data_IF_404205398511
#
_entry.id   IF_404205398511
#
_cell.length_a   1.000
_cell.length_b   1.000
_cell.length_c   1.000
_cell.angle_alpha   90.00
_cell.angle_beta   90.00
_cell.angle_gamma   90.00
#
_symmetry.space_group_name_H-M   'P 1'
#
loop_
_entity.id
_entity.type
_entity.pdbx_description
1 polymer ?
#
# COMPACT_ATOMS: atom_id res chain seq x y z
N UNK A 1 -20.84 36.39 0.78
CA UNK A 1 -20.93 36.43 1.72
C UNK A 1 -22.12 37.53 1.73
N UNK A 2 -23.79 37.64 2.01
CA UNK A 2 -24.30 38.85 2.14
C UNK A 2 -25.55 37.94 3.39
N UNK A 3 -26.16 39.52 3.92
CA UNK A 3 -27.33 39.11 4.89
C UNK A 3 -28.42 39.72 4.32
N UNK A 4 -29.82 39.16 5.29
CA UNK A 4 -31.06 38.71 4.68
C UNK A 4 -31.61 38.32 6.25
N UNK A 5 -33.05 39.01 5.95
CA UNK A 5 -34.25 38.65 6.95
C UNK A 5 -35.51 38.28 6.34
N UNK A 6 -35.23 37.91 4.67
CA UNK A 6 -36.26 37.54 3.80
C UNK A 6 -36.20 35.77 3.90
N UNK A 7 -34.79 35.06 3.81
CA UNK A 7 -34.82 33.42 4.24
C UNK A 7 -34.91 33.04 5.13
N UNK A 8 -35.00 31.91 5.31
CA UNK A 8 -35.01 30.94 6.60
C UNK A 8 -33.60 31.24 7.27
N UNK A 9 -33.88 31.60 8.60
CA UNK A 9 -32.82 32.16 9.52
C UNK A 9 -32.87 31.55 11.17
N UNK A 10 -32.00 31.84 11.45
CA UNK A 10 -32.14 31.47 13.25
C UNK A 10 -32.68 32.90 14.14
N UNK A 11 -32.52 34.44 13.49
CA UNK A 11 -32.69 35.72 14.22
C UNK A 11 -33.46 36.51 13.12
N UNK A 12 -33.26 37.48 13.43
CA UNK A 12 -33.84 38.97 12.87
C UNK A 12 -32.32 39.40 11.38
N UNK A 13 -31.44 39.65 11.29
CA UNK A 13 -30.49 39.60 10.20
C UNK A 13 -29.60 38.33 10.20
N UNK A 14 -29.37 37.48 9.42
CA UNK A 14 -28.70 36.39 9.69
C UNK A 14 -27.84 36.27 8.09
N UNK A 15 -26.72 35.87 8.32
CA UNK A 15 -25.52 35.58 7.58
C UNK A 15 -25.66 34.49 6.33
N UNK A 16 -25.51 34.61 5.03
CA UNK A 16 -25.89 33.61 4.28
C UNK A 16 -24.88 33.56 3.20
N UNK A 17 -24.03 32.38 2.66
CA UNK A 17 -23.52 32.24 1.89
C UNK A 17 -24.16 31.67 0.31
N UNK A 18 -23.56 32.45 -0.34
CA UNK A 18 -24.10 32.40 -1.91
C UNK A 18 -22.83 31.85 -3.06
N UNK A 19 -22.83 30.83 -3.17
CA UNK A 19 -21.64 30.00 -3.78
C UNK A 19 -22.68 29.98 -5.44
N UNK A 20 -21.71 29.95 -6.58
CA UNK A 20 -22.49 30.21 -8.03
C UNK A 20 -21.75 28.91 -8.14
N UNK A 21 -22.56 27.60 -8.99
CA UNK A 21 -22.31 26.76 -9.40
C UNK A 21 -21.91 27.27 -11.13
N UNK A 22 -20.55 26.60 -11.02
CA UNK A 22 -19.75 27.04 -12.52
C UNK A 22 -20.14 26.35 -14.17
N UNK A 23 -20.52 25.41 -13.87
CA UNK A 23 -21.58 25.19 -15.03
C UNK A 23 -22.88 25.41 -15.56
N UNK A 24 -23.57 25.62 -13.84
CA UNK A 24 -25.10 26.20 -14.20
C UNK A 24 -24.96 27.29 -14.14
N UNK A 25 -24.35 28.19 -13.82
CA UNK A 25 -24.33 29.30 -13.46
C UNK A 25 -25.65 30.00 -12.77
N UNK A 26 -25.86 29.12 -11.53
CA UNK A 26 -27.03 29.27 -10.89
C UNK A 26 -26.25 29.57 -9.27
N UNK A 27 -27.36 30.19 -8.66
CA UNK A 27 -26.50 30.35 -7.00
C UNK A 27 -27.51 29.98 -5.98
N UNK A 28 -26.57 28.73 -5.75
CA UNK A 28 -27.10 27.90 -3.96
C UNK A 28 -27.06 28.73 -3.04
N UNK A 29 -27.69 29.10 -2.20
CA UNK A 29 -27.84 29.77 -1.27
C UNK A 29 -27.55 28.53 0.24
N UNK A 30 -26.98 28.93 1.09
CA UNK A 30 -26.65 28.40 2.02
C UNK A 30 -26.71 29.25 3.63
N UNK A 31 -27.40 28.35 4.70
CA UNK A 31 -27.14 29.08 5.73
C UNK A 31 -26.49 28.75 6.89
N UNK A 32 -25.52 29.09 6.91
CA UNK A 32 -24.11 28.38 7.83
C UNK A 32 -24.61 28.23 9.61
N UNK A 33 -25.69 28.53 10.22
CA UNK A 33 -25.93 28.03 11.10
C UNK A 33 -25.16 28.70 12.06
N UNK A 34 -25.35 28.52 13.57
CA UNK A 34 -24.67 28.65 14.52
C UNK A 34 -23.10 28.01 14.74
N UNK A 35 -22.05 28.83 14.65
CA UNK A 35 -22.28 29.40 16.16
C UNK A 35 -21.91 31.28 15.25
N UNK A 36 -22.23 31.39 13.61
CA UNK A 36 -22.10 32.53 12.67
C UNK A 36 -23.39 33.66 13.24
N UNK A 37 -24.26 32.51 12.92
CA UNK A 37 -25.53 33.09 13.30
C UNK A 37 -25.96 32.62 14.68
N UNK A 38 -27.13 33.41 15.06
CA UNK A 38 -27.75 33.42 16.24
C UNK A 38 -29.23 34.20 15.95
N UNK A 39 -29.64 33.88 17.46
CA UNK A 39 -31.10 34.55 17.42
C UNK A 39 -31.29 35.98 17.48
N UNK A 40 -30.30 36.77 17.45
CA UNK A 40 -30.04 37.83 17.33
C UNK A 40 -29.66 38.58 15.44
N UNK A 41 -29.63 39.63 15.64
CA UNK A 41 -29.03 40.17 14.22
C UNK A 41 -27.62 40.17 13.78
N UNK A 42 -27.30 39.42 13.02
CA UNK A 42 -25.82 39.05 12.62
C UNK A 42 -25.71 39.60 11.41
N UNK A 43 -24.60 40.35 11.08
CA UNK A 43 -23.93 41.11 10.03
C UNK A 43 -22.98 41.88 9.88
N UNK A 44 -22.46 42.17 8.56
CA UNK A 44 -21.53 43.11 8.45
C UNK A 44 -19.84 42.20 8.69
N UNK A 45 -20.09 41.34 8.01
CA UNK A 45 -18.88 40.19 7.77
C UNK A 45 -17.67 40.34 6.90
N UNK A 46 -16.83 40.55 7.77
CA UNK A 46 -15.53 41.28 6.93
C UNK A 46 -14.18 40.35 6.94
N UNK A 47 -13.23 39.65 5.90
CA UNK A 47 -12.39 38.85 6.07
C UNK A 47 -10.95 39.37 5.91
N UNK A 48 -10.11 38.50 6.97
CA UNK A 48 -8.73 38.63 6.76
C UNK A 48 -8.42 37.70 5.90
N UNK A 49 -7.64 38.28 4.82
CA UNK A 49 -6.75 36.91 3.89
C UNK A 49 -7.81 36.18 3.60
N UNK A 50 -7.75 34.63 3.49
CA UNK A 50 -8.54 33.63 2.32
C UNK A 50 -9.38 33.46 3.18
N UNK A 51 -10.56 34.26 3.54
CA UNK A 51 -12.18 34.10 3.74
C UNK A 51 -12.36 33.10 4.85
N UNK A 52 -10.99 32.34 5.55
CA UNK A 52 -11.18 32.09 6.65
C UNK A 52 -11.39 32.17 8.17
N UNK A 53 -11.18 33.78 8.32
CA UNK A 53 -11.12 34.58 9.69
C UNK A 53 -11.29 35.69 9.13
N UNK A 54 -12.07 36.68 10.51
CA UNK A 54 -12.40 37.79 10.08
C UNK A 54 -13.19 38.11 11.39
N UNK A 55 -14.04 39.18 11.17
CA UNK A 55 -14.71 39.93 12.05
C UNK A 55 -16.29 39.81 11.37
N UNK A 56 -17.25 39.52 11.98
CA UNK A 56 -18.76 40.45 12.22
C UNK A 56 -19.20 40.90 13.14
N UNK A 57 -20.71 42.04 12.74
CA UNK A 57 -21.61 42.22 14.08
C UNK A 57 -22.68 41.44 14.13
N UNK A 58 -22.62 41.61 15.41
CA UNK A 58 -23.47 41.11 16.25
C UNK A 58 -24.34 41.76 18.05
N UNK A 59 -25.57 41.58 17.89
CA UNK A 59 -26.04 42.34 19.21
C UNK A 59 -26.74 41.00 20.33
N UNK A 60 -25.79 39.91 19.68
CA UNK A 60 -26.19 38.38 20.73
C UNK A 60 -25.19 38.99 21.81
N UNK A 61 -26.20 38.33 23.25
CA UNK A 61 -25.75 38.24 24.51
C UNK A 61 -25.98 39.53 25.03
N UNK A 62 -26.53 40.71 24.32
CA UNK A 62 -26.80 42.54 24.88
C UNK A 62 -28.06 42.42 25.00
N UNK A 63 -28.47 42.16 26.26
CA UNK A 63 -30.01 42.69 26.54
C UNK A 63 -30.60 44.07 26.44
N UNK A 64 -29.34 45.26 25.89
CA UNK A 64 -29.64 46.50 25.64
C UNK A 64 -29.53 47.08 24.39
N UNK A 65 -29.48 45.54 23.19
CA UNK A 65 -29.58 45.53 21.57
C UNK A 65 -28.32 46.23 20.87
N UNK A 66 -27.29 46.37 21.64
CA UNK A 66 -26.03 47.25 21.06
C UNK A 66 -25.15 45.95 19.92
N UNK A 67 -24.90 46.45 18.91
CA UNK A 67 -23.97 45.98 18.11
C UNK A 67 -22.69 45.41 18.83
N UNK A 68 -22.23 44.51 18.73
CA UNK A 68 -20.52 43.79 19.36
C UNK A 68 -20.01 43.36 18.37
N UNK A 69 -18.34 43.59 18.02
CA UNK A 69 -18.03 43.34 16.89
C UNK A 69 -16.84 41.92 17.59
N UNK A 70 -17.55 40.85 16.77
CA UNK A 70 -17.33 39.58 17.45
C UNK A 70 -15.97 38.89 16.10
N UNK A 71 -14.97 38.52 16.40
CA UNK A 71 -14.14 37.32 15.86
C UNK A 71 -14.20 35.57 15.37
N UNK A 72 -14.04 35.66 13.82
CA UNK A 72 -14.28 33.92 13.62
C UNK A 72 -13.31 33.55 13.01
N UNK A 73 -12.98 32.44 13.23
CA UNK A 73 -11.78 31.62 12.78
C UNK A 73 -12.78 30.43 12.57
N UNK A 74 -12.65 29.77 11.25
CA UNK A 74 -13.34 29.06 10.36
C UNK A 74 -11.76 27.93 9.66
N UNK A 75 -10.67 27.36 10.58
CA UNK A 75 -9.48 26.81 9.38
C UNK A 75 -10.02 26.11 8.32
N UNK A 76 -9.65 26.00 7.41
CA UNK A 76 -9.73 25.01 6.24
C UNK A 76 -9.18 23.54 6.41
N UNK A 77 -10.17 22.82 6.94
CA UNK A 77 -9.97 21.62 6.87
C UNK A 77 -9.32 20.99 6.03
N UNK A 78 -7.95 20.45 6.25
CA UNK A 78 -6.92 19.78 5.25
C UNK A 78 -6.80 18.59 5.73
N UNK A 79 -7.09 17.79 5.00
CA UNK A 79 -6.62 16.15 4.66
C UNK A 79 -5.48 16.22 4.04
N UNK A 80 -4.64 15.39 4.38
CA UNK A 80 -3.18 15.47 3.76
C UNK A 80 -2.84 13.84 3.59
N UNK A 81 -2.53 13.18 2.70
CA UNK A 81 -1.56 12.25 2.85
C UNK A 81 -0.08 11.84 2.29
N UNK A 82 0.58 11.30 3.61
CA UNK A 82 1.91 11.64 3.61
C UNK A 82 2.65 10.11 3.48
N UNK A 83 4.02 9.59 2.81
CA UNK A 83 4.07 8.12 2.45
C UNK A 83 5.81 8.15 2.55
N UNK A 84 6.30 7.37 2.52
CA UNK A 84 7.45 6.76 2.35
C UNK A 84 7.49 5.33 1.58
N UNK A 85 8.55 5.32 0.63
CA UNK A 85 8.40 4.11 -0.38
C UNK A 85 10.29 3.94 0.11
N UNK A 86 10.59 2.79 0.16
CA UNK A 86 12.35 2.37 0.68
C UNK A 86 12.06 0.93 0.43
N UNK A 87 13.52 0.70 0.04
CA UNK A 87 13.58 -0.82 -0.08
C UNK A 87 13.41 -1.33 1.18
N UNK A 88 12.77 -2.70 1.15
CA UNK A 88 12.67 -3.97 2.36
C UNK A 88 13.80 -3.41 3.50
N UNK A 89 14.77 -3.78 2.49
CA UNK A 89 16.30 -3.53 4.08
C UNK A 89 16.16 -2.10 4.35
N UNK A 90 15.60 -1.28 4.40
CA UNK A 90 15.79 0.36 4.88
C UNK A 90 15.93 1.34 3.78
N UNK A 91 17.09 1.10 2.46
CA UNK A 91 17.26 2.44 1.97
C UNK A 91 15.84 3.33 1.58
N UNK A 92 16.77 4.65 1.01
CA UNK A 92 15.59 4.82 0.27
C UNK A 92 16.00 4.68 -1.23
N UNK A 93 14.53 4.58 -1.90
CA UNK A 93 14.18 5.08 -3.32
C UNK A 93 13.76 6.14 -3.65
N UNK A 94 14.81 7.04 -3.88
CA UNK A 94 14.65 8.35 -5.05
C UNK A 94 13.95 8.76 -6.21
N UNK A 95 14.19 7.22 -7.12
CA UNK A 95 13.48 6.69 -8.36
C UNK A 95 12.45 6.94 -8.44
N UNK A 96 11.67 6.24 -7.15
CA UNK A 96 10.07 5.35 -7.10
C UNK A 96 9.06 6.64 -7.58
N UNK A 97 8.41 5.89 -8.07
CA UNK A 97 6.97 6.53 -8.65
C UNK A 97 5.78 6.25 -7.60
N UNK A 98 4.53 6.94 -7.19
CA UNK A 98 4.06 6.90 -6.71
C UNK A 98 2.43 7.29 -7.26
N UNK A 99 1.23 6.39 -7.66
CA UNK A 99 0.12 6.16 -8.16
C UNK A 99 -0.99 5.95 -7.24
N UNK A 100 -1.45 7.64 -7.43
CA UNK A 100 -3.17 7.76 -6.62
C UNK A 100 -4.46 7.34 -6.88
N UNK A 101 -5.30 6.42 -6.70
CA UNK A 101 -6.43 6.63 -7.44
C UNK A 101 -7.69 6.84 -6.44
N UNK A 102 -8.92 7.68 -6.63
CA UNK A 102 -9.58 8.23 -6.21
C UNK A 102 -11.18 7.21 -6.56
N UNK A 103 -11.84 6.93 -5.94
CA UNK A 103 -13.56 6.37 -6.15
C UNK A 103 -13.71 7.59 -6.95
N UNK A 104 -13.35 8.73 -6.07
CA UNK A 104 -13.94 10.08 -6.94
C UNK A 104 -14.20 10.45 -8.31
N UNK A 105 -12.82 10.03 -8.86
CA UNK A 105 -12.32 10.19 -10.20
C UNK A 105 -10.94 10.52 -10.20
N UNK A 106 -10.39 10.29 -8.65
CA UNK A 106 -8.86 11.24 -8.77
C UNK A 106 -7.79 10.49 -9.16
N UNK A 107 -7.51 10.73 -9.83
CA UNK A 107 -5.84 10.38 -10.49
C UNK A 107 -4.57 10.90 -10.52
N UNK A 108 -3.54 10.59 -9.79
CA UNK A 108 -2.22 11.79 -9.65
C UNK A 108 -0.70 10.35 -9.68
N UNK A 109 -0.22 10.67 -10.44
CA UNK A 109 0.93 9.96 -10.60
C UNK A 109 2.21 11.15 -10.38
N UNK A 110 2.90 10.89 -9.38
CA UNK A 110 3.96 11.74 -8.70
C UNK A 110 5.26 11.16 -8.15
N UNK A 111 6.60 11.55 -8.48
CA UNK A 111 7.57 11.01 -7.76
C UNK A 111 7.99 11.58 -6.78
N UNK A 112 8.38 10.78 -5.74
CA UNK A 112 9.26 10.23 -4.33
C UNK A 112 10.23 11.81 -4.43
N UNK A 113 10.07 12.03 -3.25
CA UNK A 113 11.49 13.25 -3.04
C UNK A 113 12.51 12.54 -3.13
N UNK A 114 13.74 13.28 -2.49
CA UNK A 114 15.42 12.44 -2.40
C UNK A 114 15.32 11.28 -1.00
N UNK A 115 14.42 11.89 -0.31
CA UNK A 115 14.31 11.06 1.28
C UNK A 115 12.99 9.50 0.99
N UNK A 116 12.71 9.33 0.02
CA UNK A 116 11.92 8.51 -0.51
C UNK A 116 10.02 8.93 0.00
N UNK A 117 9.87 10.31 0.48
CA UNK A 117 8.90 10.59 0.83
C UNK A 117 7.88 11.22 -0.35
N UNK A 118 6.52 11.31 0.19
CA UNK A 118 5.60 12.26 -0.95
C UNK A 118 4.58 12.66 -0.16
N UNK A 119 3.80 13.57 -0.12
CA UNK A 119 2.77 14.48 0.34
C UNK A 119 1.71 14.92 -0.58
N UNK A 120 0.50 14.78 -0.47
CA UNK A 120 -0.77 14.84 -1.35
C UNK A 120 -1.68 15.25 -0.76
N UNK A 121 -1.96 16.43 -0.95
CA UNK A 121 -3.79 16.52 -0.57
C UNK A 121 -4.57 15.68 -0.91
N UNK A 122 -5.52 15.31 -0.35
CA UNK A 122 -6.86 14.35 -0.27
C UNK A 122 -8.14 15.21 0.00
N UNK A 123 -9.24 14.00 -0.48
CA UNK A 123 -10.76 14.79 -0.26
C UNK A 123 -11.09 13.83 0.87
N UNK A 124 -11.35 14.36 1.89
CA UNK A 124 -12.73 13.17 3.01
C UNK A 124 -13.73 13.03 2.23
N UNK A 125 -13.98 11.80 2.76
CA UNK A 125 -14.61 10.73 2.12
C UNK A 125 -14.43 9.67 0.84
N UNK A 126 -13.58 9.83 0.73
CA UNK A 126 -12.68 9.43 -0.72
C UNK A 126 -12.00 8.24 -0.23
N UNK A 127 -12.37 6.70 -0.67
CA UNK A 127 -11.30 5.71 -0.72
C UNK A 127 -10.40 6.07 -1.81
N UNK A 128 -9.29 5.75 -1.64
CA UNK A 128 -8.01 5.56 -2.00
C UNK A 128 -7.15 4.43 -2.22
N UNK A 129 -7.13 3.99 -3.54
CA UNK A 129 -6.03 2.31 -4.11
C UNK A 129 -4.47 3.69 -4.24
N UNK A 130 -3.59 3.13 -3.76
CA UNK A 130 -2.22 3.82 -3.57
C UNK A 130 -0.83 2.82 -4.08
N UNK A 131 -0.35 2.86 -5.01
CA UNK A 131 0.92 2.00 -5.26
C UNK A 131 1.66 2.60 -5.44
N UNK A 132 3.05 2.22 -5.07
CA UNK A 132 4.45 2.75 -5.08
C UNK A 132 4.92 1.68 -6.22
N UNK A 133 5.74 1.96 -6.82
CA UNK A 133 6.31 1.09 -7.72
C UNK A 133 8.18 2.19 -8.27
N UNK A 134 9.14 1.04 -8.29
CA UNK A 134 10.53 1.30 -8.61
C UNK A 134 11.03 0.37 -9.71
N UNK A 135 11.74 0.93 -10.48
CA UNK A 135 12.50 -0.20 -11.56
C UNK A 135 13.36 -0.90 -11.11
N UNK A 136 13.41 -2.44 -11.19
CA UNK A 136 14.22 -3.54 -10.37
C UNK A 136 13.60 -3.77 -8.91
N UNK A 137 11.93 -3.26 -8.72
CA UNK A 137 11.29 -3.88 -7.39
C UNK A 137 9.58 -4.44 -8.09
N UNK A 138 9.39 -4.75 -6.60
CA UNK A 138 7.94 -5.48 -6.37
C UNK A 138 7.07 -4.22 -6.52
N UNK A 139 6.09 -3.68 -7.13
CA UNK A 139 5.30 -2.82 -6.71
C UNK A 139 4.64 -3.14 -5.76
N UNK A 140 4.28 -1.94 -4.58
CA UNK A 140 3.34 -2.52 -3.30
C UNK A 140 2.07 -1.35 -3.47
N UNK A 141 1.00 -1.55 -2.72
CA UNK A 141 -0.20 -1.25 -2.86
C UNK A 141 -0.98 -1.02 -1.33
N UNK A 142 -1.27 -0.11 -1.30
CA UNK A 142 -1.80 0.24 0.20
C UNK A 142 -3.62 0.68 -0.32
N UNK A 143 -4.87 0.62 0.35
CA UNK A 143 -5.91 1.00 0.33
C UNK A 143 -6.22 1.64 1.95
N UNK A 144 -6.68 3.26 1.42
CA UNK A 144 -6.65 4.21 2.43
C UNK A 144 -8.26 4.70 2.71
N UNK A 145 -8.85 4.38 2.95
CA UNK A 145 -10.62 4.79 3.69
C UNK A 145 -10.27 6.52 4.44
N UNK A 146 -10.97 7.08 3.73
CA UNK A 146 -11.06 8.56 4.37
C UNK A 146 -12.42 9.03 4.84
N UNK A 147 -12.23 8.89 6.60
CA UNK A 147 -13.82 9.45 6.71
C UNK A 147 -14.28 10.45 6.83
N UNK A 148 -15.16 11.12 7.24
CA UNK A 148 -15.82 12.79 7.21
C UNK A 148 -14.93 13.69 8.10
N UNK A 149 -13.70 14.49 7.61
CA UNK A 149 -13.10 15.41 8.25
C UNK A 149 -13.96 16.29 9.00
N UNK A 150 -13.86 15.99 10.73
CA UNK A 150 -13.70 17.58 11.29
C UNK A 150 -13.41 18.04 11.34
N UNK A 151 -11.72 17.78 11.21
CA UNK A 151 -10.41 18.11 12.04
C UNK A 151 -9.52 18.11 10.62
N UNK A 152 -8.22 18.54 10.36
CA UNK A 152 -7.11 18.49 9.78
C UNK A 152 -6.04 16.93 9.94
N UNK A 153 -6.32 16.77 8.93
CA UNK A 153 -5.83 14.99 9.34
C UNK A 153 -4.47 14.48 8.25
N UNK A 154 -3.39 14.03 8.89
CA UNK A 154 -2.54 13.73 8.22
C UNK A 154 -2.86 11.95 8.28
N UNK A 155 -2.23 11.14 6.91
CA UNK A 155 -2.73 9.96 6.97
C UNK A 155 -1.52 9.42 6.71
N UNK A 156 -0.52 8.64 7.31
CA UNK A 156 0.85 8.29 6.87
C UNK A 156 0.93 6.96 6.96
N UNK A 157 1.64 6.39 5.18
CA UNK A 157 1.59 5.39 4.54
C UNK A 157 3.07 4.58 4.47
N UNK A 158 3.30 3.65 4.32
CA UNK A 158 4.69 3.31 4.06
C UNK A 158 4.76 1.69 3.23
N UNK A 159 5.75 2.48 2.15
CA UNK A 159 5.91 1.66 1.07
C UNK A 159 7.23 0.58 0.86
N UNK A 160 7.13 -0.34 1.72
CA UNK A 160 8.31 -1.71 1.70
C UNK A 160 8.64 -2.12 0.65
N UNK A 161 9.44 -1.94 -0.95
CA UNK A 161 9.89 -2.51 -2.14
C UNK A 161 10.28 -3.56 -1.74
N UNK A 162 10.09 -4.65 -2.34
CA UNK A 162 11.13 -5.93 -2.26
C UNK A 162 11.85 -5.56 -3.73
N UNK A 163 13.34 -5.93 -3.52
CA UNK A 163 13.69 -6.30 -4.54
C UNK A 163 13.56 -7.29 -5.36
N UNK A 164 13.79 -7.43 -6.95
CA UNK A 164 13.70 -8.55 -7.54
C UNK A 164 15.05 -9.35 -8.22
N UNK A 165 16.14 -8.64 -7.85
CA UNK A 165 17.43 -9.25 -7.86
C UNK A 165 17.62 -10.43 -6.98
N UNK A 166 17.27 -10.48 -6.54
CA UNK A 166 17.27 -11.62 -4.95
C UNK A 166 16.75 -13.26 -5.50
N UNK A 167 16.68 -14.07 -4.96
CA UNK A 167 15.82 -15.18 -5.29
C UNK A 167 14.98 -15.12 -4.16
N UNK A 168 13.44 -15.65 -4.01
CA UNK A 168 12.95 -15.62 -2.87
C UNK A 168 12.10 -16.96 -2.98
N UNK A 169 12.12 -17.45 -1.57
CA UNK A 169 12.07 -18.87 -1.44
C UNK A 169 10.62 -18.69 -1.37
N UNK A 170 9.71 -19.54 -2.52
CA UNK A 170 8.28 -19.46 -2.04
C UNK A 170 8.03 -21.15 -1.41
N UNK A 171 7.81 -20.77 0.24
CA UNK A 171 7.51 -22.09 1.14
C UNK A 171 6.00 -22.51 1.27
N UNK A 172 6.16 -23.65 1.76
CA UNK A 172 4.63 -24.54 1.38
C UNK A 172 4.69 -25.15 -0.07
N UNK A 173 5.44 -25.58 -0.37
CA UNK A 173 5.11 -26.14 -1.89
C UNK A 173 5.34 -27.51 -1.79
N UNK A 174 4.35 -28.41 -1.72
CA UNK A 174 4.43 -29.85 -1.01
C UNK A 174 4.48 -30.76 -2.47
N UNK A 175 5.31 -31.73 -2.73
CA UNK A 175 5.00 -32.84 -3.71
C UNK A 175 4.81 -34.21 -2.86
N UNK A 176 3.84 -34.98 -3.60
CA UNK A 176 4.06 -36.57 -2.70
C UNK A 176 5.47 -37.60 -3.22
N UNK A 177 5.78 -38.32 -2.57
CA UNK A 177 6.74 -38.66 -2.90
C UNK A 177 6.86 -39.47 -4.17
N UNK A 178 8.11 -38.83 -4.65
CA UNK A 178 8.75 -38.73 -6.06
C UNK A 178 7.42 -38.44 -7.30
N UNK A 179 7.05 -37.45 -7.17
CA UNK A 179 5.62 -37.00 -7.81
C UNK A 179 6.05 -35.50 -7.68
N UNK A 180 5.68 -35.09 -9.04
CA UNK A 180 5.71 -33.54 -9.75
C UNK A 180 4.25 -33.02 -9.52
N UNK A 181 2.95 -33.84 -8.71
CA UNK A 181 1.66 -33.02 -8.43
C UNK A 181 1.78 -32.54 -7.34
N UNK A 182 1.17 -31.23 -7.60
CA UNK A 182 0.74 -30.41 -6.28
C UNK A 182 -0.37 -30.87 -5.79
N UNK A 183 0.56 -30.62 -4.34
CA UNK A 183 -0.60 -31.15 -2.93
C UNK A 183 -1.83 -30.11 -3.12
N UNK A 184 -2.71 -29.85 -2.70
CA UNK A 184 -3.92 -28.99 -2.29
C UNK A 184 -3.52 -28.07 -1.18
N UNK A 185 -2.08 -28.15 -0.19
CA UNK A 185 -1.44 -27.69 0.53
C UNK A 185 -1.02 -26.40 -0.26
N UNK A 186 -0.36 -26.58 -1.19
CA UNK A 186 0.58 -25.82 -1.87
C UNK A 186 -0.30 -25.15 -3.16
N UNK A 187 -1.61 -25.13 -2.84
CA UNK A 187 -2.27 -24.50 -4.28
C UNK A 187 -2.73 -22.92 -3.30
N UNK A 188 -2.32 -22.67 -1.48
CA UNK A 188 -2.41 -21.61 -1.14
C UNK A 188 -1.08 -21.08 -1.47
N UNK A 189 -0.29 -21.77 -1.71
CA UNK A 189 0.76 -20.60 -1.62
C UNK A 189 0.93 -19.92 -3.10
N UNK A 190 0.70 -20.77 -3.63
CA UNK A 190 0.37 -20.42 -5.05
C UNK A 190 -0.26 -19.43 -5.74
N UNK A 191 -1.43 -19.19 -5.09
CA UNK A 191 -2.38 -18.37 -5.31
C UNK A 191 -2.03 -16.74 -5.38
N UNK A 192 -0.69 -17.12 -3.84
CA UNK A 192 -0.72 -15.53 -3.38
C UNK A 192 0.62 -15.38 -4.29
N UNK A 193 1.24 -16.43 -5.18
CA UNK A 193 2.26 -16.08 -6.00
C UNK A 193 1.61 -15.51 -7.72
N UNK A 194 0.42 -16.33 -7.66
CA UNK A 194 -0.71 -15.55 -8.58
C UNK A 194 -1.09 -14.37 -8.59
N UNK A 195 -1.11 -13.57 -7.57
CA UNK A 195 -1.97 -12.52 -6.99
C UNK A 195 -0.71 -11.70 -7.62
N UNK A 196 0.60 -11.69 -6.81
CA UNK A 196 1.73 -11.30 -6.70
C UNK A 196 2.40 -10.97 -8.27
N UNK A 197 2.11 -11.82 -9.40
CA UNK A 197 2.67 -12.28 -10.73
C UNK A 197 1.21 -10.94 -11.62
N UNK A 198 0.32 -10.93 -11.05
CA UNK A 198 -0.50 -10.28 -11.84
C UNK A 198 -0.67 -8.66 -11.23
N UNK A 199 -0.46 -8.18 -10.21
CA UNK A 199 0.02 -6.88 -9.56
C UNK A 199 1.37 -6.55 -10.37
N UNK A 200 2.23 -7.27 -10.72
CA UNK A 200 3.30 -6.82 -11.23
C UNK A 200 3.15 -7.65 -12.62
N UNK A 201 3.14 -7.46 -13.63
CA UNK A 201 2.71 -7.48 -15.02
C UNK A 201 4.14 -7.51 -16.13
N UNK A 202 5.01 -6.37 -14.95
CA UNK A 202 5.91 -6.81 -15.87
C UNK A 202 7.19 -7.49 -15.40
N UNK A 203 6.88 -8.13 -14.42
CA UNK A 203 8.04 -9.03 -13.61
C UNK A 203 7.91 -10.70 -14.66
N UNK A 204 9.34 -11.12 -15.15
CA UNK A 204 9.75 -12.51 -15.33
C UNK A 204 10.09 -13.21 -14.52
N UNK A 205 10.11 -14.60 -14.04
CA UNK A 205 10.41 -15.16 -13.13
C UNK A 205 11.08 -16.37 -13.58
N UNK A 206 12.10 -17.22 -12.86
CA UNK A 206 12.53 -18.72 -13.12
C UNK A 206 12.20 -19.35 -11.94
N UNK A 207 11.16 -20.34 -12.19
CA UNK A 207 10.80 -21.46 -11.07
C UNK A 207 12.00 -22.37 -10.74
N UNK A 208 12.91 -22.26 -10.02
CA UNK A 208 13.79 -23.43 -9.70
C UNK A 208 13.56 -24.44 -9.03
N UNK A 209 13.62 -25.50 -9.16
CA UNK A 209 13.11 -26.47 -8.28
C UNK A 209 14.47 -27.85 -8.12
N UNK A 210 14.33 -27.71 -6.53
CA UNK A 210 15.75 -28.40 -6.35
C UNK A 210 15.12 -30.40 -5.90
N UNK A 211 16.34 -31.06 -5.61
CA UNK A 211 16.18 -32.31 -4.98
C UNK A 211 16.74 -32.46 -4.03
N UNK A 212 16.19 -33.91 -2.99
CA UNK A 212 17.76 -33.98 -1.82
C UNK A 212 18.98 -34.11 -2.76
N UNK A 213 19.78 -34.60 -2.07
CA UNK A 213 21.20 -35.28 -2.27
C UNK A 213 21.11 -36.81 -2.81
N UNK A 214 19.85 -37.32 -2.49
CA UNK A 214 19.65 -38.89 -2.56
C UNK A 214 19.26 -39.53 -3.76
N UNK A 215 19.90 -40.21 -4.30
CA UNK A 215 19.55 -40.98 -5.91
C UNK A 215 20.13 -40.78 -6.96
N UNK A 216 19.99 -40.44 -7.92
CA UNK A 216 20.35 -40.54 -9.41
C UNK A 216 20.60 -39.04 -9.44
N UNK A 217 21.81 -38.21 -10.16
CA UNK A 217 21.88 -36.76 -10.66
C UNK A 217 20.68 -36.49 -11.26
N UNK A 218 20.89 -37.38 -12.37
CA UNK A 218 20.15 -37.15 -13.82
C UNK A 218 19.03 -37.22 -13.57
N UNK A 219 18.30 -38.23 -12.73
CA UNK A 219 16.51 -39.08 -12.27
C UNK A 219 16.28 -37.29 -11.61
N UNK A 220 17.03 -37.06 -10.40
CA UNK A 220 16.77 -36.02 -9.72
C UNK A 220 16.49 -34.48 -10.39
N UNK A 221 17.39 -34.13 -11.10
CA UNK A 221 17.35 -33.38 -12.32
C UNK A 221 15.76 -33.27 -13.48
N UNK A 222 15.66 -34.42 -13.88
CA UNK A 222 14.00 -35.03 -14.41
C UNK A 222 12.98 -34.48 -13.45
N UNK A 223 13.43 -34.99 -11.66
CA UNK A 223 12.33 -35.03 -11.37
C UNK A 223 11.97 -33.16 -11.10
N UNK A 224 12.83 -32.56 -10.39
CA UNK A 224 12.78 -31.45 -10.16
C UNK A 224 12.24 -30.12 -11.26
N UNK A 225 12.91 -30.82 -12.38
CA UNK A 225 12.17 -29.98 -14.29
C UNK A 225 10.38 -30.57 -13.66
N UNK A 226 10.26 -31.38 -13.61
CA UNK A 226 8.87 -31.63 -13.61
C UNK A 226 8.62 -30.93 -12.60
N UNK A 227 8.79 -30.64 -11.53
CA UNK A 227 8.22 -30.05 -10.55
C UNK A 227 8.19 -28.86 -10.61
N UNK A 228 8.95 -27.96 -11.23
CA UNK A 228 9.17 -26.91 -11.76
C UNK A 228 7.64 -26.41 -12.66
N UNK A 229 7.92 -27.26 -13.94
CA UNK A 229 7.16 -27.21 -14.93
C UNK A 229 5.54 -27.75 -14.33
N UNK A 230 5.21 -28.32 -13.16
CA UNK A 230 3.98 -28.14 -12.66
C UNK A 230 3.33 -26.99 -12.10
N UNK A 231 4.14 -26.06 -11.31
CA UNK A 231 4.16 -24.61 -11.12
C UNK A 231 4.05 -24.21 -11.87
N UNK A 232 4.69 -23.79 -12.89
CA UNK A 232 4.31 -22.82 -14.33
C UNK A 232 3.09 -23.63 -14.70
N UNK A 233 2.51 -24.86 -14.77
CA UNK A 233 1.54 -25.40 -15.53
C UNK A 233 0.59 -24.80 -14.30
N UNK A 234 0.34 -24.92 -13.28
CA UNK A 234 -0.61 -23.83 -12.31
C UNK A 234 -0.90 -22.43 -12.87
N UNK A 235 0.39 -21.48 -12.61
CA UNK A 235 0.74 -20.17 -12.84
C UNK A 235 -0.11 -19.65 -14.18
N UNK A 236 0.23 -20.58 -15.22
CA UNK A 236 -0.63 -20.18 -16.47
C UNK A 236 -2.17 -20.85 -16.57
N UNK A 237 -2.56 -21.65 -16.11
CA UNK A 237 -4.02 -21.95 -15.57
C UNK A 237 -5.21 -21.08 -14.75
N UNK A 238 -4.36 -19.87 -14.11
CA UNK A 238 -4.69 -18.83 -13.34
C UNK A 238 -4.63 -17.54 -13.89
N UNK A 239 -3.93 -17.90 -14.89
CA UNK A 239 -3.92 -16.76 -15.91
C UNK A 239 -2.69 -15.72 -16.52
N UNK A 240 -1.70 -15.88 -15.56
CA UNK A 240 -0.36 -15.99 -16.15
C UNK A 240 0.44 -16.42 -17.49
N UNK A 241 0.65 -15.30 -17.86
CA UNK A 241 1.57 -15.32 -19.31
C UNK A 241 2.67 -16.51 -19.39
N UNK A 242 2.72 -17.61 -20.52
CA UNK A 242 3.99 -18.29 -20.81
C UNK A 242 5.29 -18.03 -20.58
N UNK A 243 5.25 -16.35 -21.45
CA UNK A 243 6.74 -16.10 -21.52
C UNK A 243 6.99 -15.57 -20.57
N UNK A 244 6.57 -15.27 -19.21
CA UNK A 244 6.77 -14.56 -18.07
C UNK A 244 7.47 -15.41 -17.15
N UNK A 245 7.23 -17.10 -17.40
CA UNK A 245 7.74 -17.85 -16.34
C UNK A 245 8.62 -19.27 -17.61
N UNK A 246 9.64 -19.41 -16.68
CA UNK A 246 10.79 -19.91 -17.20
C UNK A 246 11.11 -21.18 -16.10
N UNK A 247 11.07 -22.54 -16.34
CA UNK A 247 11.21 -23.79 -15.07
C UNK A 247 12.10 -24.17 -15.47
N UNK A 248 13.14 -24.30 -13.74
CA UNK A 248 14.44 -24.69 -14.23
C UNK A 248 14.52 -26.17 -13.04
N UNK A 249 14.89 -27.07 -13.23
CA UNK A 249 14.95 -28.16 -12.70
C UNK A 249 16.41 -27.99 -12.24
N UNK A 250 17.27 -27.63 -11.43
CA UNK A 250 18.45 -28.11 -10.71
C UNK A 250 18.59 -29.65 -9.80
N UNK A 251 18.03 -30.37 -9.90
CA UNK A 251 18.11 -31.44 -8.75
C UNK A 251 19.19 -31.53 -7.59
N UNK A 252 20.28 -32.02 -7.38
CA UNK A 252 21.08 -31.39 -6.64
C UNK A 252 22.52 -30.66 -6.84
N UNK A 253 22.42 -30.30 -8.19
CA UNK A 253 22.91 -29.64 -8.64
C UNK A 253 23.43 -28.20 -7.81
N UNK A 254 22.31 -27.32 -7.13
CA UNK A 254 22.52 -26.07 -6.63
C UNK A 254 22.30 -26.54 -4.84
N UNK A 255 23.62 -27.21 -4.22
CA UNK A 255 22.66 -27.08 -3.08
C UNK A 255 23.16 -26.07 -2.16
N UNK A 256 22.08 -25.76 -1.33
CA UNK A 256 21.66 -24.67 -0.31
C UNK A 256 22.43 -24.40 0.44
N UNK A 257 22.84 -22.85 0.93
CA UNK A 257 24.13 -22.07 1.44
C UNK A 257 23.24 -22.02 2.75
N UNK A 258 23.89 -22.00 4.46
CA UNK A 258 23.31 -21.53 4.99
C UNK A 258 23.68 -20.33 5.66
N UNK A 259 22.20 -19.28 5.50
CA UNK A 259 22.32 -18.07 5.95
C UNK A 259 22.45 -17.80 7.70
N UNK A 260 22.18 -17.12 8.31
CA UNK A 260 22.58 -16.69 10.06
C UNK A 260 21.11 -16.94 10.26
N UNK A 261 19.92 -16.88 9.79
CA UNK A 261 18.82 -17.45 10.16
C UNK A 261 18.86 -18.94 10.53
N UNK A 262 19.47 -19.45 10.18
CA UNK A 262 19.69 -21.30 10.01
C UNK A 262 20.36 -21.59 11.03
N UNK A 263 21.27 -20.76 11.49
CA UNK A 263 22.81 -20.98 12.50
C UNK A 263 21.55 -20.49 13.75
N UNK A 264 20.64 -19.74 13.94
CA UNK A 264 20.11 -19.24 15.67
C UNK A 264 19.27 -20.69 15.46
N UNK A 265 18.55 -21.70 14.63
CA UNK A 265 17.40 -22.26 14.85
C UNK A 265 18.98 -23.96 15.03
N UNK A 266 19.73 -23.81 14.08
CA UNK A 266 20.57 -25.17 14.25
C UNK A 266 21.89 -24.98 14.39
N UNK A 267 22.20 -24.70 16.19
CA UNK A 267 23.64 -23.87 16.30
C UNK A 267 24.91 -24.77 15.73
N UNK A 268 24.33 -25.99 15.26
CA UNK A 268 25.48 -26.80 14.87
C UNK A 268 25.83 -26.86 13.29
N UNK A 269 25.05 -25.99 12.75
CA UNK A 269 25.55 -25.32 11.35
C UNK A 269 26.11 -23.91 11.64
N UNK A 270 27.16 -23.66 10.18
CA UNK A 270 27.80 -22.35 10.82
C UNK A 270 26.90 -21.26 9.02
N UNK A 271 27.35 -20.37 8.99
CA UNK A 271 27.09 -19.40 8.33
C UNK A 271 28.33 -19.72 7.30
N UNK A 272 27.86 -19.62 5.68
CA UNK A 272 28.29 -20.30 4.68
C UNK A 272 28.69 -21.56 4.11
N UNK A 273 28.15 -22.78 5.31
CA UNK A 273 28.13 -23.71 5.13
C UNK A 273 27.22 -24.29 4.07
N UNK A 274 27.44 -25.15 2.95
CA UNK A 274 27.11 -25.56 1.41
C UNK A 274 26.50 -26.75 2.12
N UNK A 275 25.26 -27.09 1.94
CA UNK A 275 24.55 -28.41 1.90
C UNK A 275 24.96 -29.74 0.77
N UNK A 276 26.04 -29.89 0.81
CA UNK A 276 26.49 -30.47 -0.41
C UNK A 276 26.45 -31.94 0.43
N UNK A 277 26.42 -32.82 -0.81
CA UNK A 277 26.56 -34.60 -0.30
C UNK A 277 27.66 -34.85 0.69
N UNK A 278 28.69 -34.29 0.30
CA UNK A 278 30.06 -34.64 1.40
C UNK A 278 30.05 -34.45 2.70
N UNK A 279 29.15 -32.92 2.42
CA UNK A 279 28.69 -32.49 4.07
C UNK A 279 27.58 -33.11 4.63
N UNK A 280 26.67 -33.62 3.95
CA UNK A 280 25.52 -33.79 4.58
C UNK A 280 25.69 -35.58 5.55
N UNK A 281 26.75 -36.39 4.47
CA UNK A 281 27.35 -37.43 4.80
C UNK A 281 28.56 -38.07 5.97
N UNK A 282 29.30 -36.41 6.29
CA UNK A 282 30.15 -36.38 7.39
C UNK A 282 29.09 -35.92 8.68
N UNK A 283 27.59 -35.66 8.61
CA UNK A 283 27.07 -34.90 9.87
C UNK A 283 26.70 -36.47 10.55
N UNK A 284 25.96 -36.50 11.96
CA UNK A 284 25.15 -37.82 12.50
C UNK A 284 23.62 -38.02 11.63
N UNK A 285 23.16 -38.81 12.24
CA UNK A 285 21.67 -39.29 11.17
C UNK A 285 21.06 -38.45 11.51
N UNK A 286 20.82 -37.86 12.37
CA UNK A 286 19.60 -37.00 12.70
C UNK A 286 20.01 -35.63 12.01
N UNK A 287 21.42 -35.10 12.25
CA UNK A 287 21.47 -33.85 11.18
C UNK A 287 21.19 -33.60 9.83
N UNK A 288 21.40 -35.16 9.10
CA UNK A 288 21.57 -35.67 8.02
C UNK A 288 19.63 -35.61 7.63
N UNK A 289 18.54 -36.13 8.44
CA UNK A 289 17.54 -35.85 8.08
C UNK A 289 17.12 -34.34 8.47
N UNK A 290 17.62 -33.59 9.17
CA UNK A 290 17.49 -32.11 9.18
C UNK A 290 18.06 -31.39 7.85
N UNK A 291 19.09 -31.49 7.38
CA UNK A 291 19.54 -31.05 5.92
C UNK A 291 18.99 -31.69 4.99
N UNK A 292 18.67 -32.56 4.91
CA UNK A 292 17.34 -33.05 4.02
C UNK A 292 16.06 -32.47 3.82
N UNK A 293 15.68 -31.83 4.97
CA UNK A 293 14.16 -31.13 5.22
C UNK A 293 14.57 -29.31 4.69
N UNK A 294 16.04 -29.12 5.27
CA UNK A 294 16.57 -27.46 4.74
C UNK A 294 16.35 -27.29 3.58
#
# INVERSE_FOLDING_TARGET
>A
FFRSTGHIGMGGLDIYIARIDEKTQQYKIEHPGYPLNSEADDFGMTFEGPHNRGFFSSNRKDGRGYDHIYSFNNPEIVTTMKGWVYEKDGYELPAAQVMVVGNDGTYRKLPVKSDGSFTLPIHPEVDYLVMASCKGFLNHKEELRIDSAKESKEYVLQFPLASISAPVLIDNIFYDFDKATLTPASTQALDKLVALLKENSHVTIELSAHCDYKGNSEYNKRLSQRRAQSVVDYLIAHGIEKDRLTPVGYGKERPKAIRRKLTEKYPWLKEDDVLTQDFILKQTREHQEICNQL
#
